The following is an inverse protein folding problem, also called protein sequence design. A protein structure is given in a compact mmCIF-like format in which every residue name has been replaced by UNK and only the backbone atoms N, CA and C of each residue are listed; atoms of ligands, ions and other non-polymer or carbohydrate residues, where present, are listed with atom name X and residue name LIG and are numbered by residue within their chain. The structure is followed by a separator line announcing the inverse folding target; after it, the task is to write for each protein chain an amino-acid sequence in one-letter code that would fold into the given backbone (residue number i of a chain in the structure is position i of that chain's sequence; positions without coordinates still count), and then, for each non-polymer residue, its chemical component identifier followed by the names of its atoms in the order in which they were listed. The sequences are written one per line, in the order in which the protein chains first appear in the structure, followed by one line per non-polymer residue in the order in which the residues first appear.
data_IF_555779244956
#
_entry.id   IF_555779244956
#
_cell.length_a   1.000
_cell.length_b   1.000
_cell.length_c   1.000
_cell.angle_alpha   90.00
_cell.angle_beta   90.00
_cell.angle_gamma   90.00
#
_symmetry.space_group_name_H-M   'P 1'
#
loop_
_entity.id
_entity.type
_entity.pdbx_description
1 polymer ?
#
# COMPACT_ATOMS: atom_id res chain seq x y z
N UNK A 1 -17.37 24.44 -26.16
CA UNK A 1 -18.06 23.11 -27.62
C UNK A 1 -17.37 22.06 -28.08
N UNK A 2 -16.44 22.35 -28.82
CA UNK A 2 -15.71 21.77 -29.79
C UNK A 2 -15.00 20.72 -28.93
N UNK A 3 -14.38 20.91 -27.80
CA UNK A 3 -13.35 20.15 -26.99
C UNK A 3 -13.81 18.86 -26.30
N UNK A 4 -15.17 19.75 -25.90
CA UNK A 4 -16.07 18.88 -24.77
C UNK A 4 -16.58 17.64 -26.04
N UNK A 5 -17.26 18.03 -27.38
CA UNK A 5 -17.46 17.09 -27.98
C UNK A 5 -16.67 15.76 -28.31
N UNK A 6 -15.08 16.48 -28.53
CA UNK A 6 -14.58 15.88 -28.95
C UNK A 6 -14.14 14.75 -28.18
N UNK A 7 -14.12 15.41 -26.80
CA UNK A 7 -12.95 14.18 -25.37
C UNK A 7 -14.27 13.83 -25.66
N UNK A 8 -15.97 13.75 -25.21
CA UNK A 8 -16.63 12.83 -25.23
C UNK A 8 -16.61 11.88 -26.47
N UNK A 9 -16.36 12.22 -27.66
CA UNK A 9 -16.37 11.36 -29.19
C UNK A 9 -14.69 9.99 -28.47
N UNK A 10 -14.07 10.82 -28.02
CA UNK A 10 -12.44 10.08 -27.86
C UNK A 10 -12.62 8.72 -26.63
N UNK A 11 -13.73 9.55 -25.51
CA UNK A 11 -13.99 8.65 -24.19
C UNK A 11 -14.80 7.42 -25.37
N UNK A 12 -15.83 8.00 -25.55
CA UNK A 12 -17.18 6.58 -26.36
C UNK A 12 -16.13 5.90 -26.98
N UNK A 13 -15.05 5.80 -27.62
CA UNK A 13 -14.81 4.70 -28.38
C UNK A 13 -13.59 3.98 -27.95
N UNK A 14 -12.98 4.51 -26.40
CA UNK A 14 -11.63 4.08 -25.78
C UNK A 14 -12.80 3.22 -24.73
N UNK A 15 -14.10 3.24 -24.59
CA UNK A 15 -15.24 2.90 -23.55
C UNK A 15 -15.77 1.63 -24.33
N UNK A 16 -15.88 1.28 -26.31
CA UNK A 16 -16.73 0.65 -26.28
C UNK A 16 -15.81 -0.42 -26.64
N UNK A 17 -14.41 -0.10 -27.05
CA UNK A 17 -13.10 -0.92 -27.23
C UNK A 17 -12.75 -1.94 -25.64
N UNK A 18 -12.78 -1.12 -24.73
CA UNK A 18 -12.31 -1.23 -23.81
C UNK A 18 -13.59 -2.38 -22.69
N UNK A 19 -14.68 -2.11 -23.47
CA UNK A 19 -15.81 -3.13 -23.29
C UNK A 19 -15.81 -4.19 -23.98
N UNK A 20 -15.28 -4.54 -25.13
CA UNK A 20 -14.94 -5.53 -26.44
C UNK A 20 -13.97 -6.40 -25.69
N UNK A 21 -12.54 -6.14 -25.18
CA UNK A 21 -11.70 -6.65 -25.00
C UNK A 21 -12.02 -7.54 -23.08
N UNK A 22 -13.20 -6.55 -22.47
CA UNK A 22 -13.67 -6.84 -20.90
C UNK A 22 -14.48 -8.00 -21.37
N UNK A 23 -15.10 -8.59 -22.60
CA UNK A 23 -15.78 -9.49 -22.82
C UNK A 23 -15.52 -10.49 -23.59
N UNK A 24 -14.28 -10.23 -24.14
CA UNK A 24 -13.17 -11.11 -24.54
C UNK A 24 -12.81 -12.16 -23.74
N UNK A 25 -12.43 -11.50 -22.62
CA UNK A 25 -11.21 -11.61 -21.03
C UNK A 25 -12.18 -13.11 -20.41
N UNK A 26 -11.53 -14.40 -20.24
CA UNK A 26 -12.53 -15.16 -19.32
C UNK A 26 -12.62 -14.71 -18.07
N UNK A 27 -11.73 -14.31 -17.44
CA UNK A 27 -11.61 -14.16 -15.93
C UNK A 27 -11.38 -12.47 -16.05
N UNK A 28 -12.02 -12.07 -15.00
CA UNK A 28 -11.70 -10.09 -14.73
C UNK A 28 -11.49 -10.39 -13.25
N UNK A 29 -10.51 -9.38 -13.08
CA UNK A 29 -10.41 -8.67 -11.54
C UNK A 29 -10.59 -6.85 -11.58
N UNK A 30 -11.47 -6.98 -9.81
CA UNK A 30 -11.51 -5.45 -9.47
C UNK A 30 -10.49 -4.67 -9.34
N UNK A 31 -10.13 -3.67 -9.02
CA UNK A 31 -9.37 -2.79 -8.16
C UNK A 31 -9.91 -1.97 -7.92
N UNK A 32 -10.06 -1.39 -6.39
CA UNK A 32 -10.70 -0.14 -6.22
C UNK A 32 -9.81 0.98 -5.41
N UNK A 33 -9.74 1.57 -5.53
CA UNK A 33 -8.63 3.05 -5.25
C UNK A 33 -9.84 3.82 -4.72
N UNK A 34 -9.68 3.99 -3.42
CA UNK A 34 -10.54 4.83 -2.60
C UNK A 34 -9.83 6.37 -2.45
N UNK A 35 -10.55 7.41 -2.65
CA UNK A 35 -10.48 8.84 -2.29
C UNK A 35 -11.23 9.32 -1.21
N UNK A 36 -10.51 10.57 -0.51
CA UNK A 36 -11.50 10.75 0.40
C UNK A 36 -11.02 12.35 0.36
N UNK A 37 -11.83 12.85 0.10
CA UNK A 37 -11.58 14.95 0.18
C UNK A 37 -12.78 15.09 1.30
N UNK A 38 -12.04 16.32 2.68
CA UNK A 38 -13.11 16.94 3.38
C UNK A 38 -14.15 18.31 2.90
N UNK A 39 -13.81 18.40 1.53
CA UNK A 39 -14.75 19.02 0.28
C UNK A 39 -15.69 18.32 -0.25
N UNK A 40 -15.69 17.35 -0.73
CA UNK A 40 -16.01 16.86 -2.18
C UNK A 40 -16.94 15.41 -1.49
N UNK A 41 -17.35 14.87 -2.13
CA UNK A 41 -18.22 13.56 -1.79
C UNK A 41 -17.03 12.73 -2.07
N UNK A 42 -16.59 11.58 -0.99
CA UNK A 42 -15.74 10.49 -1.31
C UNK A 42 -15.89 9.71 -2.67
N UNK A 43 -14.58 9.85 -3.39
CA UNK A 43 -14.81 8.72 -4.45
C UNK A 43 -14.11 7.38 -4.65
N UNK A 44 -14.55 6.45 -5.48
CA UNK A 44 -13.85 5.21 -5.59
C UNK A 44 -13.39 5.32 -7.06
N UNK A 45 -11.97 5.06 -7.43
CA UNK A 45 -11.80 4.42 -8.73
C UNK A 45 -11.64 3.50 -8.78
N UNK A 46 -12.55 2.84 -9.91
CA UNK A 46 -13.15 1.22 -10.33
C UNK A 46 -11.72 0.69 -11.48
N UNK A 47 -10.62 0.35 -10.81
CA UNK A 47 -9.95 -0.41 -12.51
C UNK A 47 -10.60 -2.00 -12.78
N UNK A 48 -10.49 -2.61 -13.80
CA UNK A 48 -10.92 -3.69 -14.04
C UNK A 48 -9.21 -4.53 -14.44
N UNK A 49 -9.07 -5.18 -14.41
CA UNK A 49 -7.46 -6.04 -14.88
C UNK A 49 -8.46 -7.39 -15.15
N UNK A 50 -8.04 -7.20 -16.79
CA UNK A 50 -8.28 -8.48 -17.92
C UNK A 50 -7.07 -9.20 -18.54
N UNK A 51 -7.19 -10.70 -18.56
CA UNK A 51 -6.32 -11.61 -19.42
C UNK A 51 -6.53 -11.31 -21.04
N UNK A 52 -6.11 -11.41 -21.93
CA UNK A 52 -6.26 -11.30 -23.42
C UNK A 52 -5.24 -12.82 -23.89
N UNK A 53 -5.72 -13.41 -24.88
CA UNK A 53 -4.90 -14.53 -25.33
C UNK A 53 -3.35 -14.34 -25.43
N UNK A 54 -3.23 -12.68 -26.14
CA UNK A 54 -1.28 -12.45 -25.83
C UNK A 54 -1.37 -11.28 -25.17
N UNK A 55 -0.49 -12.21 -24.76
CA UNK A 55 0.41 -11.18 -23.48
C UNK A 55 -0.17 -11.36 -21.59
N UNK A 56 0.67 -10.05 -20.99
CA UNK A 56 0.29 -10.12 -19.61
C UNK A 56 -0.80 -9.63 -19.23
N UNK A 57 -1.39 -9.73 -17.99
CA UNK A 57 -2.70 -9.10 -17.21
C UNK A 57 -2.57 -8.01 -17.84
N UNK A 58 -3.72 -6.91 -18.36
CA UNK A 58 -4.01 -5.41 -18.47
C UNK A 58 -4.73 -5.36 -17.59
N UNK A 59 -4.28 -3.68 -16.73
CA UNK A 59 -5.02 -3.35 -16.01
C UNK A 59 -5.71 -1.59 -16.55
N UNK A 60 -6.72 -1.64 -16.64
CA UNK A 60 -7.60 -0.67 -17.09
C UNK A 60 -8.58 0.05 -16.28
N UNK A 61 -8.39 1.72 -16.43
CA UNK A 61 -9.34 2.36 -15.76
C UNK A 61 -10.59 2.22 -16.17
N UNK A 62 -11.68 2.05 -15.34
CA UNK A 62 -13.20 2.20 -15.81
C UNK A 62 -14.27 3.14 -15.29
N UNK A 63 -14.23 3.30 -14.04
CA UNK A 63 -14.42 4.96 -14.07
C UNK A 63 -14.48 5.47 -12.66
N UNK A 64 -14.65 6.88 -12.23
CA UNK A 64 -14.69 7.03 -10.98
C UNK A 64 -16.10 7.13 -10.14
N UNK A 65 -15.96 6.35 -9.35
CA UNK A 65 -17.51 6.58 -8.28
C UNK A 65 -17.76 7.53 -7.58
N UNK A 66 -18.78 8.77 -7.65
CA UNK A 66 -19.74 9.33 -6.20
C UNK A 66 -19.70 7.95 -5.31
N UNK A 67 -19.42 8.48 -3.96
CA UNK A 67 -19.89 8.08 -2.75
C UNK A 67 -20.96 8.56 -1.96
N UNK A 68 -21.34 8.60 -1.43
CA UNK A 68 -23.03 8.96 -0.56
C UNK A 68 -21.98 9.46 0.68
N UNK A 69 -21.86 8.37 1.15
CA UNK A 69 -20.93 7.90 2.30
C UNK A 69 -19.91 6.86 2.49
N UNK A 70 -19.23 6.64 3.50
CA UNK A 70 -18.01 5.39 3.16
C UNK A 70 -18.68 4.29 3.73
N UNK A 71 -19.40 3.71 3.72
CA UNK A 71 -20.03 2.39 3.70
C UNK A 71 -19.61 0.90 3.15
N UNK A 72 -19.70 -0.04 3.31
CA UNK A 72 -19.55 -1.20 2.66
C UNK A 72 -20.64 -0.98 1.86
N UNK A 73 -21.45 -0.88 1.80
CA UNK A 73 -22.84 -0.82 1.16
C UNK A 73 -22.72 0.25 -0.23
N UNK A 74 -21.97 1.58 -0.04
CA UNK A 74 -21.95 2.44 -0.93
C UNK A 74 -20.66 2.10 -1.78
N UNK A 75 -19.64 1.40 -1.43
CA UNK A 75 -18.85 0.85 -2.50
C UNK A 75 -19.04 -0.23 -3.15
N UNK A 76 -20.01 -1.19 -2.84
CA UNK A 76 -20.43 -2.74 -3.41
C UNK A 76 -21.68 -1.69 -4.99
N UNK A 77 -22.48 -0.97 -4.08
CA UNK A 77 -22.99 0.18 -5.12
C UNK A 77 -22.12 0.53 -6.18
N UNK A 78 -21.42 1.18 -5.73
CA UNK A 78 -19.87 2.19 -6.76
C UNK A 78 -19.82 0.76 -7.73
N UNK A 79 -19.21 -0.09 -7.90
CA UNK A 79 -18.60 -1.26 -8.47
C UNK A 79 -20.33 -1.70 -8.94
N UNK A 80 -20.92 -1.72 -8.35
CA UNK A 80 -22.57 -2.43 -9.43
C UNK A 80 -22.77 -1.10 -10.13
N UNK A 81 -22.63 0.31 -10.24
CA UNK A 81 -22.98 1.16 -11.14
C UNK A 81 -21.31 1.47 -12.38
N UNK A 82 -20.88 0.98 -12.10
CA UNK A 82 -19.66 1.03 -12.44
C UNK A 82 -19.92 0.13 -13.81
N UNK A 83 -20.15 -1.46 -13.58
CA UNK A 83 -20.37 -2.54 -14.40
C UNK A 83 -21.71 -2.08 -15.30
N UNK A 84 -22.55 -1.96 -14.57
CA UNK A 84 -23.68 -1.77 -14.72
C UNK A 84 -23.90 -0.57 -15.97
N UNK A 85 -22.89 0.33 -15.87
CA UNK A 85 -23.07 1.36 -17.14
C UNK A 85 -21.97 0.72 -18.34
N UNK A 86 -21.71 -0.23 -18.41
CA UNK A 86 -21.14 -1.00 -19.59
C UNK A 86 -22.06 -2.19 -20.26
N UNK A 87 -23.28 -2.16 -19.56
CA UNK A 87 -24.45 -3.62 -19.77
C UNK A 87 -23.87 -4.73 -19.09
N UNK A 88 -22.87 -4.95 -18.40
CA UNK A 88 -22.41 -5.98 -17.60
C UNK A 88 -22.96 -6.29 -16.04
N UNK A 89 -23.27 -7.03 -15.69
CA UNK A 89 -24.14 -7.49 -14.23
C UNK A 89 -22.71 -7.89 -13.91
N UNK A 90 -22.23 -7.88 -12.72
CA UNK A 90 -21.43 -8.65 -12.15
C UNK A 90 -21.28 -9.86 -11.60
N UNK A 91 -22.63 -10.32 -12.21
CA UNK A 91 -23.18 -11.89 -11.41
C UNK A 91 -23.47 -12.76 -12.83
N UNK A 92 -23.49 -12.09 -14.01
CA UNK A 92 -24.09 -12.39 -15.32
C UNK A 92 -22.40 -13.10 -15.85
N UNK A 93 -22.29 -14.10 -16.89
CA UNK A 93 -21.78 -15.00 -18.01
C UNK A 93 -20.21 -15.14 -17.79
N UNK A 94 -19.41 -14.29 -17.51
CA UNK A 94 -18.08 -14.23 -16.90
C UNK A 94 -17.54 -13.71 -15.08
N UNK A 95 -16.85 -14.89 -15.16
CA UNK A 95 -16.49 -14.80 -13.41
C UNK A 95 -15.88 -13.66 -12.76
N UNK A 96 -15.83 -12.35 -12.29
CA UNK A 96 -15.09 -11.81 -11.72
C UNK A 96 -14.79 -12.48 -10.39
N UNK A 97 -13.06 -13.06 -10.69
CA UNK A 97 -11.95 -13.65 -9.92
C UNK A 97 -11.42 -13.05 -8.96
N UNK A 98 -10.95 -12.34 -9.06
CA UNK A 98 -10.12 -10.92 -7.75
C UNK A 98 -11.01 -9.49 -7.41
N UNK A 99 -10.79 -9.22 -6.17
CA UNK A 99 -11.20 -7.98 -5.41
C UNK A 99 -9.40 -7.74 -5.22
N UNK A 100 -9.03 -6.19 -5.56
CA UNK A 100 -8.01 -5.82 -4.72
C UNK A 100 -8.63 -4.50 -4.36
N UNK A 101 -8.21 -3.63 -2.89
CA UNK A 101 -8.72 -2.23 -2.41
C UNK A 101 -7.47 -2.17 -1.97
N UNK A 102 -7.37 -0.75 -2.21
CA UNK A 102 -6.23 0.26 -1.65
C UNK A 102 -6.60 0.27 0.18
N UNK A 103 -5.32 0.71 0.37
CA UNK A 103 -5.62 0.56 1.64
C UNK A 103 -5.73 2.17 2.38
N UNK A 104 -5.46 2.95 1.94
CA UNK A 104 -4.56 4.39 2.11
C UNK A 104 -5.77 5.02 2.76
N UNK A 105 -7.08 5.16 2.48
CA UNK A 105 -8.26 5.67 2.37
C UNK A 105 -9.40 4.68 2.97
N UNK A 106 -9.39 3.19 2.85
CA UNK A 106 -10.32 2.43 3.35
C UNK A 106 -9.63 1.64 4.31
N UNK A 107 -10.34 1.75 5.60
CA UNK A 107 -10.28 1.30 7.03
C UNK A 107 -10.06 -0.29 6.39
N UNK A 108 -8.99 -0.72 7.62
CA UNK A 108 -9.20 -2.53 7.68
C UNK A 108 -10.86 -2.77 7.52
N UNK A 109 -11.41 -2.59 8.81
CA UNK A 109 -12.58 -2.94 9.31
C UNK A 109 -13.66 -2.55 7.86
N UNK A 110 -13.52 -1.35 7.20
CA UNK A 110 -13.99 -1.38 6.12
C UNK A 110 -13.94 -2.83 4.96
N UNK A 111 -12.73 -2.51 4.81
CA UNK A 111 -12.29 -4.02 3.79
C UNK A 111 -12.76 -4.88 4.52
N UNK A 112 -12.70 -5.54 5.50
CA UNK A 112 -13.10 -6.95 5.68
C UNK A 112 -14.10 -7.13 5.84
N UNK A 113 -15.27 -5.94 6.08
CA UNK A 113 -16.74 -6.05 5.66
C UNK A 113 -17.23 -6.06 4.05
N UNK A 114 -16.43 -5.06 3.68
CA UNK A 114 -16.59 -5.28 2.09
C UNK A 114 -16.30 -7.10 1.33
N UNK A 115 -15.27 -7.26 1.99
CA UNK A 115 -14.72 -8.81 1.59
C UNK A 115 -16.07 -9.84 1.83
N UNK A 116 -16.43 -10.03 3.02
CA UNK A 116 -17.37 -10.66 3.26
C UNK A 116 -19.00 -10.29 2.78
N UNK A 117 -19.00 -8.99 2.01
CA UNK A 117 -20.31 -8.78 1.91
C UNK A 117 -20.31 -9.46 0.53
N UNK A 118 -19.38 -8.71 -0.49
CA UNK A 118 -19.05 -9.15 -1.73
C UNK A 118 -19.14 -11.28 -1.90
N UNK A 119 -18.67 -11.17 -0.71
CA UNK A 119 -18.63 -13.19 -1.34
C UNK A 119 -19.78 -13.86 -1.04
N UNK A 120 -21.11 -12.84 -0.40
CA UNK A 120 -22.10 -13.46 -0.51
C UNK A 120 -22.79 -13.59 -1.33
N UNK A 121 -22.44 -12.95 -2.92
CA UNK A 121 -22.88 -12.76 -3.89
C UNK A 121 -22.00 -13.60 -5.21
N UNK A 122 -20.82 -13.43 -4.54
CA UNK A 122 -19.49 -14.01 -6.01
C UNK A 122 -18.16 -14.74 -4.69
N UNK A 123 -19.14 -16.35 -4.27
CA UNK A 123 -18.59 -17.34 -3.02
C UNK A 123 -16.91 -17.53 -3.37
N UNK A 124 -16.69 -17.31 -4.74
CA UNK A 124 -15.64 -17.53 -5.72
C UNK A 124 -14.23 -16.62 -5.67
N UNK A 125 -14.65 -15.33 -4.89
CA UNK A 125 -13.69 -14.55 -4.99
C UNK A 125 -12.47 -14.32 -4.52
N UNK A 126 -11.49 -14.29 -4.63
CA UNK A 126 -10.21 -13.64 -4.23
C UNK A 126 -10.27 -12.00 -3.73
N UNK A 127 -9.85 -12.47 -2.63
CA UNK A 127 -9.86 -10.79 -2.01
C UNK A 127 -8.50 -10.76 -1.85
N UNK A 128 -7.38 -9.92 -2.60
CA UNK A 128 -6.17 -9.99 -2.41
C UNK A 128 -5.61 -8.12 -2.28
N UNK A 129 -4.40 -8.15 -1.30
CA UNK A 129 -3.87 -6.96 -1.36
C UNK A 129 -3.08 -6.64 -2.30
N UNK A 130 -3.67 -6.13 -3.60
CA UNK A 130 -3.29 -5.81 -4.48
C UNK A 130 -3.35 -4.01 -4.86
N UNK A 131 -2.43 -3.44 -5.53
CA UNK A 131 -2.34 -2.10 -5.36
C UNK A 131 -2.29 -1.82 -4.23
N UNK A 132 -1.51 -1.56 -3.09
CA UNK A 132 -1.11 -1.18 -2.30
C UNK A 132 -0.30 0.35 -2.27
N UNK A 133 -0.81 1.51 -2.16
CA UNK A 133 -0.25 2.38 -2.93
C UNK A 133 0.86 3.23 -1.43
N UNK A 134 0.20 3.20 -0.46
CA UNK A 134 0.68 3.90 0.64
C UNK A 134 0.30 3.11 1.92
N UNK A 135 1.18 2.16 2.15
CA UNK A 135 0.34 1.33 3.42
C UNK A 135 0.67 1.59 4.63
N UNK A 136 1.77 2.62 4.81
CA UNK A 136 2.28 3.23 5.93
C UNK A 136 0.95 4.30 6.51
N UNK A 137 0.57 5.00 5.79
CA UNK A 137 -0.95 5.59 5.90
C UNK A 137 -1.93 4.68 7.21
N UNK A 138 -2.36 3.50 6.31
CA UNK A 138 -3.34 2.81 6.99
C UNK A 138 -2.65 2.17 8.48
N UNK A 139 -1.13 2.04 8.62
CA UNK A 139 -0.82 1.84 9.59
C UNK A 139 -0.47 2.60 10.78
N UNK A 140 -0.28 3.88 9.88
CA UNK A 140 -0.28 5.59 11.35
C UNK A 140 -1.73 5.43 11.52
N UNK A 141 -2.63 5.24 11.03
CA UNK A 141 -4.26 5.13 11.27
C UNK A 141 -4.38 4.10 12.58
N UNK A 142 -3.93 3.33 12.25
CA UNK A 142 -4.28 1.62 12.89
C UNK A 142 -3.16 1.94 14.71
N UNK A 143 -2.22 2.39 14.76
CA UNK A 143 -1.59 2.66 15.51
C UNK A 143 -1.35 4.23 16.65
N UNK A 144 -2.08 5.04 15.92
CA UNK A 144 -2.17 6.58 16.33
C UNK A 144 -3.51 6.46 17.62
N UNK A 145 -3.69 6.75 18.14
CA UNK A 145 -4.12 7.12 19.30
C UNK A 145 -3.76 6.77 20.69
N UNK A 146 -4.73 6.21 22.13
CA UNK A 146 -4.18 6.18 23.14
C UNK A 146 -2.84 5.45 23.03
N UNK A 147 -2.40 4.53 22.63
CA UNK A 147 -1.39 3.66 23.06
C UNK A 147 -0.11 3.99 22.31
N UNK A 148 -0.25 5.01 21.26
CA UNK A 148 1.06 6.09 21.34
C UNK A 148 0.94 7.25 20.93
N UNK A 149 0.65 8.57 21.94
CA UNK A 149 0.04 9.68 22.13
C UNK A 149 1.78 10.58 21.79
N UNK A 150 3.12 9.27 21.59
CA UNK A 150 4.55 10.52 20.79
C UNK A 150 4.16 10.56 19.34
N UNK A 151 2.84 9.44 18.53
CA UNK A 151 2.71 9.52 17.43
C UNK A 151 2.12 10.88 16.76
N UNK A 152 0.63 11.14 17.67
CA UNK A 152 -0.25 12.44 17.67
C UNK A 152 0.57 14.01 17.88
N UNK A 153 1.53 13.84 18.87
CA UNK A 153 2.31 14.99 19.07
C UNK A 153 3.39 15.18 17.99
N UNK A 154 3.89 14.37 17.78
CA UNK A 154 4.95 14.33 16.58
C UNK A 154 3.97 14.92 15.14
N UNK A 155 2.78 14.63 14.97
CA UNK A 155 2.17 15.01 13.81
C UNK A 155 2.10 16.30 13.80
N UNK A 156 0.90 16.52 15.57
CA UNK A 156 0.52 17.63 16.03
C UNK A 156 1.60 19.14 15.18
N UNK A 157 2.87 18.57 15.73
CA UNK A 157 3.98 19.40 15.74
C UNK A 157 4.69 19.92 14.37
N UNK A 158 4.55 18.57 13.57
CA UNK A 158 5.02 18.86 12.20
C UNK A 158 4.02 19.36 11.45
N UNK A 159 2.79 19.26 11.67
CA UNK A 159 1.97 19.72 10.76
C UNK A 159 2.10 21.77 11.33
N UNK A 160 2.26 22.14 12.21
CA UNK A 160 2.45 23.00 12.98
C UNK A 160 3.34 23.75 12.75
N UNK A 161 4.39 23.40 12.24
CA UNK A 161 6.08 23.36 11.62
C UNK A 161 5.56 24.33 10.72
N UNK A 162 4.98 23.33 9.54
CA UNK A 162 4.38 23.17 8.30
C UNK A 162 3.78 24.65 8.07
N UNK A 163 2.65 24.55 8.68
CA UNK A 163 1.39 25.50 8.78
C UNK A 163 2.41 27.09 8.86
N UNK A 164 3.44 27.10 9.68
CA UNK A 164 3.81 28.23 10.35
C UNK A 164 4.54 29.12 9.59
N UNK A 165 5.15 28.22 8.28
CA UNK A 165 6.01 28.80 6.94
C UNK A 165 5.12 28.69 6.12
N UNK A 166 4.00 28.32 5.65
CA UNK A 166 3.09 27.83 4.61
C UNK A 166 2.14 29.27 4.97
N UNK A 167 1.71 29.23 5.81
CA UNK A 167 0.66 30.72 5.98
C UNK A 167 1.01 31.87 6.06
N UNK A 168 2.39 31.72 6.36
CA UNK A 168 3.33 33.44 6.09
C UNK A 168 3.92 33.41 5.27
N UNK A 169 3.32 34.53 4.25
CA UNK A 169 4.37 34.60 2.79
C UNK A 169 5.92 35.07 3.45
N UNK A 170 6.04 36.02 4.12
CA UNK A 170 7.16 36.32 4.45
C UNK A 170 8.03 34.79 5.01
N UNK A 171 7.85 34.26 6.08
CA UNK A 171 8.73 32.98 7.15
C UNK A 171 8.51 32.09 5.47
N UNK A 172 7.60 31.86 4.61
CA UNK A 172 7.98 31.31 3.45
C UNK A 172 9.14 31.50 2.67
N UNK A 173 9.52 32.66 2.16
CA UNK A 173 10.49 33.37 1.65
C UNK A 173 11.63 33.38 2.40
N UNK A 174 11.49 33.49 3.73
CA UNK A 174 13.06 33.27 4.75
C UNK A 174 13.09 32.10 4.71
N UNK A 175 12.41 31.34 4.73
CA UNK A 175 12.83 29.56 4.63
C UNK A 175 13.34 28.93 3.65
N UNK A 176 13.28 29.75 2.41
CA UNK A 176 12.98 29.38 1.25
C UNK A 176 14.66 30.02 0.78
N UNK A 177 15.48 30.60 1.47
CA UNK A 177 16.60 30.79 1.26
C UNK A 177 17.42 30.90 2.60
N UNK A 178 17.05 30.04 3.80
CA UNK A 178 17.97 29.25 5.08
C UNK A 178 17.47 27.27 4.56
N UNK A 179 16.53 26.91 4.23
CA UNK A 179 16.32 25.49 4.43
C UNK A 179 15.16 25.60 2.73
N UNK A 180 16.03 25.91 1.88
CA UNK A 180 15.10 25.01 0.30
C UNK A 180 14.53 24.32 0.39
N UNK A 181 15.43 23.09 0.39
CA UNK A 181 14.61 21.46 0.15
C UNK A 181 13.07 21.86 0.94
N UNK A 182 13.29 21.65 2.77
CA UNK A 182 11.74 21.84 4.13
C UNK A 182 10.88 22.90 2.58
N UNK A 183 11.56 23.69 2.22
CA UNK A 183 10.56 24.73 1.98
C UNK A 183 9.37 24.41 0.77
N UNK A 184 10.83 23.99 -0.45
CA UNK A 184 10.04 23.27 -1.69
C UNK A 184 8.83 21.78 -1.67
N UNK A 185 9.39 21.55 -0.52
CA UNK A 185 8.09 20.01 -0.09
C UNK A 185 6.99 20.85 0.49
N UNK A 186 7.38 21.73 1.61
CA UNK A 186 6.19 22.18 2.17
C UNK A 186 5.40 22.85 1.07
N UNK A 187 5.74 23.83 -0.02
CA UNK A 187 4.99 23.98 -1.09
C UNK A 187 4.45 22.94 -1.86
N UNK A 188 5.14 21.84 -2.44
CA UNK A 188 4.47 20.92 -2.95
C UNK A 188 2.88 20.18 -2.23
N UNK A 189 3.25 20.28 -1.15
CA UNK A 189 2.08 19.42 0.05
C UNK A 189 1.04 20.20 -0.24
N UNK A 190 0.80 21.33 -0.71
CA UNK A 190 -0.32 22.36 -1.13
C UNK A 190 -0.84 22.91 0.82
N UNK A 191 -2.12 22.33 0.61
CA UNK A 191 -3.02 22.84 2.07
C UNK A 191 -2.44 21.82 2.95
N UNK A 192 -1.84 22.31 4.56
CA UNK A 192 -1.62 21.25 5.06
C UNK A 192 -2.34 20.16 6.16
N UNK A 193 -3.39 21.29 5.96
CA UNK A 193 -4.82 20.69 6.90
C UNK A 193 -5.34 19.72 5.82
N UNK A 194 -5.41 19.73 4.96
CA UNK A 194 -5.89 18.73 4.33
C UNK A 194 -4.69 17.02 3.97
N UNK A 195 -3.55 17.47 4.59
CA UNK A 195 -2.65 16.09 4.48
C UNK A 195 -3.56 15.38 5.57
N UNK A 196 -3.36 14.28 5.62
CA UNK A 196 -3.87 13.03 6.25
C UNK A 196 -2.74 12.92 7.51
N UNK A 197 -1.62 12.65 7.47
CA UNK A 197 -0.35 12.49 7.98
C UNK A 197 1.07 12.51 7.71
N UNK A 198 1.52 13.85 8.36
CA UNK A 198 2.44 14.85 7.60
C UNK A 198 3.41 13.63 8.20
N UNK A 199 3.75 13.10 9.41
CA UNK A 199 4.65 12.05 9.79
C UNK A 199 4.60 10.57 8.68
N UNK A 200 3.70 10.37 7.95
CA UNK A 200 3.76 9.72 6.71
C UNK A 200 4.66 9.76 5.29
N UNK A 201 5.25 11.17 5.45
CA UNK A 201 5.04 11.97 3.66
C UNK A 201 6.62 11.98 3.72
N UNK A 202 7.18 10.82 3.55
CA UNK A 202 8.88 10.77 3.47
C UNK A 202 9.40 11.74 2.96
N UNK A 203 9.17 12.83 2.17
CA UNK A 203 10.20 13.14 1.41
C UNK A 203 10.10 14.61 2.16
N UNK A 204 9.10 14.89 3.08
CA UNK A 204 8.95 16.41 3.98
C UNK A 204 9.73 15.62 5.20
N UNK A 205 9.75 14.45 5.68
CA UNK A 205 10.81 14.22 6.93
C UNK A 205 12.26 14.06 6.64
N UNK A 206 12.37 13.93 5.11
CA UNK A 206 13.99 13.81 4.89
C UNK A 206 14.25 15.41 4.43
N UNK A 207 13.53 15.89 3.90
CA UNK A 207 13.43 17.78 3.61
C UNK A 207 14.16 18.64 5.25
N UNK A 208 13.14 17.82 6.09
CA UNK A 208 13.74 18.70 7.85
C UNK A 208 15.03 17.81 7.86
N UNK A 209 15.38 16.53 7.67
CA UNK A 209 16.46 15.80 8.11
C UNK A 209 17.27 17.12 7.93
N UNK A 210 17.43 17.25 6.57
CA UNK A 210 18.66 17.53 5.20
C UNK A 210 18.89 19.04 5.68
N UNK A 211 17.79 19.92 6.22
CA UNK A 211 17.66 21.57 6.53
C UNK A 211 17.70 21.62 7.66
N UNK A 212 18.27 20.70 8.63
CA UNK A 212 17.80 20.69 9.96
C UNK A 212 18.57 21.78 10.72
N UNK A 213 19.75 22.24 10.76
CA UNK A 213 20.62 23.24 11.13
C UNK A 213 19.82 24.20 11.11
N UNK A 214 19.59 24.96 9.17
CA UNK A 214 18.98 26.27 9.01
C UNK A 214 17.46 26.52 9.94
N UNK A 215 16.84 25.41 9.57
CA UNK A 215 15.42 25.10 10.52
C UNK A 215 15.29 26.02 12.06
N UNK A 216 16.39 25.06 12.74
CA UNK A 216 16.33 25.42 14.14
C UNK A 216 16.61 26.75 14.38
N UNK A 217 18.15 27.30 13.42
CA UNK A 217 18.62 28.67 13.70
C UNK A 217 17.70 29.88 13.03
N UNK A 218 16.65 29.66 12.34
CA UNK A 218 15.77 30.52 11.76
C UNK A 218 14.50 30.61 13.08
N UNK A 219 14.08 29.34 13.66
CA UNK A 219 13.28 29.32 14.80
C UNK A 219 13.89 30.33 15.61
N UNK A 220 15.32 30.01 16.06
CA UNK A 220 15.74 30.63 17.33
C UNK A 220 15.74 32.19 16.77
N UNK A 221 16.42 32.73 15.87
CA UNK A 221 16.03 34.39 15.37
C UNK A 221 14.60 34.75 15.45
N UNK A 222 14.01 33.81 15.38
CA UNK A 222 12.20 34.62 15.16
C UNK A 222 11.51 34.32 16.53
N UNK A 223 12.12 33.56 17.19
CA UNK A 223 11.50 33.53 18.66
C UNK A 223 12.35 34.48 19.29
N UNK A 224 13.22 34.99 19.34
CA UNK A 224 13.99 36.09 19.81
C UNK A 224 13.25 37.45 19.03
N UNK A 225 12.84 37.77 18.51
CA UNK A 225 12.28 38.81 18.24
C UNK A 225 11.20 39.39 19.02
N UNK A 226 11.07 40.41 19.48
CA UNK A 226 10.08 41.12 20.42
C UNK A 226 8.98 41.77 20.01
N UNK A 227 8.89 42.52 18.71
CA UNK A 227 8.12 42.87 18.08
C UNK A 227 6.45 41.95 17.86
N UNK A 228 6.97 40.54 17.88
CA UNK A 228 6.11 39.85 17.31
C UNK A 228 5.38 38.72 18.44
N UNK A 229 4.76 38.96 19.55
CA UNK A 229 4.88 37.98 20.12
C UNK A 229 4.43 36.71 19.85
N UNK A 230 3.18 36.85 19.16
CA UNK A 230 2.55 35.32 19.34
C UNK A 230 3.79 34.58 18.12
N UNK A 231 3.94 34.98 16.99
CA UNK A 231 4.97 34.69 16.75
C UNK A 231 5.91 33.99 17.19
N UNK A 232 6.48 34.68 17.97
CA UNK A 232 7.70 34.08 18.73
C UNK A 232 7.16 33.47 19.34
N UNK A 233 6.51 33.07 20.38
CA UNK A 233 5.93 32.51 21.15
C UNK A 233 5.67 30.93 20.42
N UNK A 234 5.14 30.82 18.64
CA UNK A 234 5.40 29.46 18.05
C UNK A 234 6.57 29.41 17.92
N UNK A 235 7.14 30.13 17.33
CA UNK A 235 8.42 29.61 17.06
C UNK A 235 9.77 28.87 18.47
N UNK A 236 9.08 29.53 19.24
CA UNK A 236 10.06 28.91 20.58
C UNK A 236 9.20 27.51 20.87
N UNK A 237 8.27 27.08 20.72
CA UNK A 237 7.17 26.13 20.94
C UNK A 237 7.94 25.01 19.89
N UNK A 238 8.20 25.56 18.54
CA UNK A 238 8.53 24.76 17.73
C UNK A 238 9.53 24.59 17.65
N UNK A 239 10.65 25.54 18.23
CA UNK A 239 11.95 25.22 18.34
C UNK A 239 12.22 23.71 19.25
N UNK A 240 11.61 23.96 20.57
CA UNK A 240 11.47 23.16 21.63
C UNK A 240 11.16 21.70 21.22
N UNK A 241 10.18 21.32 20.41
CA UNK A 241 9.72 20.17 19.70
C UNK A 241 11.26 19.87 19.02
N UNK A 242 12.05 20.33 18.12
CA UNK A 242 12.85 20.39 17.21
C UNK A 242 13.97 20.08 18.11
N UNK A 243 14.35 20.51 19.23
CA UNK A 243 15.22 20.55 20.35
C UNK A 243 14.95 19.04 21.02
N UNK A 244 13.64 18.45 20.87
CA UNK A 244 13.42 17.03 21.92
C UNK A 244 14.02 15.71 21.16
N UNK A 245 14.99 15.34 22.30
CA UNK A 245 15.37 13.87 21.72
C UNK A 245 14.64 13.13 21.31
N UNK A 246 13.23 13.09 21.95
CA UNK A 246 12.64 11.53 21.59
C UNK A 246 11.83 12.17 20.20
N UNK A 247 11.39 13.03 20.04
CA UNK A 247 10.70 13.70 18.49
C UNK A 247 11.57 13.37 17.26
N UNK A 248 12.93 13.82 17.45
CA UNK A 248 13.95 13.36 16.38
C UNK A 248 13.80 12.03 16.36
N UNK A 249 14.35 11.22 17.53
CA UNK A 249 14.78 9.94 17.16
C UNK A 249 13.82 9.16 16.46
N UNK A 250 12.45 9.74 17.06
CA UNK A 250 11.33 9.12 17.00
C UNK A 250 10.61 8.98 15.22
N UNK A 251 11.34 10.18 14.35
CA UNK A 251 11.82 10.74 13.08
C UNK A 251 12.21 9.52 12.21
N UNK A 252 13.31 9.44 12.63
CA UNK A 252 14.52 8.50 11.73
C UNK A 252 14.14 7.16 12.20
N UNK A 253 13.29 6.68 13.07
CA UNK A 253 12.84 5.39 13.30
C UNK A 253 11.47 5.14 12.57
N UNK A 254 10.80 6.24 12.55
CA UNK A 254 9.17 5.86 10.84
C UNK A 254 9.79 6.19 9.73
N UNK A 255 10.91 6.74 9.68
CA UNK A 255 11.42 7.04 8.18
C UNK A 255 11.89 5.04 8.16
N UNK A 256 12.77 4.61 8.67
CA UNK A 256 13.20 3.14 8.51
C UNK A 256 11.80 2.03 8.16
N UNK A 257 10.72 2.59 9.15
CA UNK A 257 9.08 1.76 8.73
C UNK A 257 8.95 1.70 7.83
N UNK A 258 8.65 3.67 7.47
CA UNK A 258 8.14 3.74 5.99
C UNK A 258 9.19 2.80 4.54
N UNK A 259 10.47 2.75 5.22
CA UNK A 259 11.67 2.35 3.58
C UNK A 259 10.71 1.29 3.63
N UNK A 260 10.61 0.28 4.46
CA UNK A 260 10.43 -1.25 4.37
C UNK A 260 8.99 -1.29 3.75
N UNK A 261 8.02 0.05 4.12
CA UNK A 261 6.58 -0.46 3.48
C UNK A 261 6.61 0.35 1.95
N UNK A 262 7.47 1.16 1.80
CA UNK A 262 7.24 2.12 0.52
C UNK A 262 7.65 1.06 -0.44
N UNK A 263 8.81 0.15 -0.16
CA UNK A 263 9.33 -0.99 -0.67
C UNK A 263 8.24 -2.31 -1.07
N UNK A 264 7.51 -2.49 -0.12
CA UNK A 264 6.52 -3.35 -0.87
C UNK A 264 5.40 -2.57 -1.05
N UNK A 265 5.24 -1.24 -1.23
CA UNK A 265 4.20 -0.64 -2.38
C UNK A 265 4.92 -0.68 -3.83
N UNK A 266 6.19 -0.70 -3.79
CA UNK A 266 6.28 -0.96 -5.31
C UNK A 266 6.34 -1.81 -5.60
N UNK A 267 6.57 -3.12 -5.14
CA UNK A 267 6.56 -4.32 -5.21
C UNK A 267 5.01 -4.51 -6.09
N UNK A 268 4.27 -4.10 -5.37
CA UNK A 268 2.69 -4.46 -5.37
C UNK A 268 1.62 -3.06 -6.24
N UNK A 269 2.76 -2.21 -6.95
CA UNK A 269 2.80 -1.79 -8.14
C UNK A 269 3.29 -1.68 -9.24
N UNK A 270 4.29 -2.82 -9.33
CA UNK A 270 5.05 -2.97 -10.60
C UNK A 270 3.85 -3.55 -11.67
N UNK A 271 4.47 -3.60 -12.92
CA UNK A 271 3.20 -3.94 -14.20
C UNK A 271 3.16 -5.52 -13.72
N UNK A 272 3.53 -6.12 -13.23
CA UNK A 272 3.48 -7.66 -13.24
C UNK A 272 3.84 -8.32 -11.61
N UNK A 273 2.93 -8.49 -10.74
CA UNK A 273 2.72 -8.93 -9.49
C UNK A 273 1.94 -10.72 -9.82
N UNK A 274 3.27 -11.80 -9.69
CA UNK A 274 2.27 -13.27 -9.86
C UNK A 274 1.70 -13.09 -8.02
N UNK A 275 0.85 -13.62 -8.26
CA UNK A 275 -0.73 -14.33 -7.47
C UNK A 275 0.58 -15.00 -6.10
N UNK A 276 1.13 -15.63 -6.76
CA UNK A 276 2.05 -16.74 -5.95
C UNK A 276 2.90 -15.82 -4.98
N UNK A 277 3.57 -14.90 -5.58
CA UNK A 277 4.64 -13.52 -4.83
C UNK A 277 4.06 -13.09 -3.92
N UNK A 278 2.15 -12.79 -3.80
CA UNK A 278 1.92 -11.52 -2.86
C UNK A 278 2.50 -12.19 -1.02
N UNK A 279 1.95 -13.49 -0.92
CA UNK A 279 2.15 -14.28 0.29
C UNK A 279 3.48 -14.49 0.65
N UNK A 280 4.76 -14.16 -0.05
CA UNK A 280 5.91 -14.36 0.15
C UNK A 280 6.50 -12.53 0.36
N UNK A 281 5.82 -11.50 0.44
CA UNK A 281 6.45 -10.38 -0.30
C UNK A 281 5.84 -9.94 0.75
N UNK A 282 5.01 -9.90 1.63
CA UNK A 282 3.76 -10.20 2.55
C UNK A 282 4.83 -10.03 3.92
N UNK A 283 5.16 -11.41 3.86
CA UNK A 283 5.68 -11.86 5.30
C UNK A 283 7.22 -11.61 4.81
N UNK A 284 7.89 -11.45 4.11
CA UNK A 284 9.59 -10.20 4.01
C UNK A 284 9.21 -9.25 4.33
N UNK A 285 8.27 -8.43 4.11
CA UNK A 285 8.09 -6.86 4.96
C UNK A 285 7.79 -7.13 6.82
N UNK A 286 6.80 -8.57 6.79
CA UNK A 286 6.29 -8.71 8.38
C UNK A 286 7.95 -8.43 8.94
N UNK A 287 8.75 -9.60 8.34
CA UNK A 287 10.11 -10.23 9.20
C UNK A 287 11.09 -8.77 8.82
N UNK A 288 11.09 -8.72 8.40
CA UNK A 288 11.97 -7.33 8.44
C UNK A 288 11.17 -5.91 9.07
N UNK A 289 10.17 -5.46 9.31
CA UNK A 289 9.89 -5.30 10.59
C UNK A 289 9.97 -5.48 11.95
N UNK A 290 9.93 -6.57 12.18
CA UNK A 290 10.68 -7.63 13.05
C UNK A 290 11.66 -7.39 13.55
N UNK A 291 12.68 -7.48 12.23
CA UNK A 291 14.41 -7.07 12.48
C UNK A 291 14.20 -5.88 13.56
N UNK A 292 13.32 -4.56 12.99
CA UNK A 292 13.58 -3.16 13.32
C UNK A 292 13.44 -2.98 15.16
N UNK A 293 12.51 -4.10 15.67
CA UNK A 293 12.46 -3.87 17.18
C UNK A 293 13.93 -4.12 17.42
N UNK A 294 14.55 -5.18 17.42
CA UNK A 294 15.88 -5.06 18.19
C UNK A 294 17.15 -4.53 16.94
N UNK A 295 17.00 -4.19 15.85
CA UNK A 295 18.12 -3.36 15.32
C UNK A 295 17.74 -2.44 14.52
N UNK A 296 18.63 -1.23 14.90
CA UNK A 296 18.08 0.26 13.77
C UNK A 296 18.14 -0.32 12.28
N UNK A 297 17.32 0.38 12.21
CA UNK A 297 17.71 0.33 9.99
C UNK A 297 18.61 1.75 9.80
N UNK A 298 18.89 1.83 8.52
CA UNK A 298 19.63 2.96 7.50
C UNK A 298 19.68 4.18 8.61
N UNK A 299 18.30 4.94 8.80
CA UNK A 299 18.02 6.07 8.96
C UNK A 299 18.49 5.97 10.83
N UNK A 300 17.64 5.42 11.47
CA UNK A 300 17.81 4.99 13.03
C UNK A 300 19.58 4.71 12.94
N UNK A 301 20.43 4.40 12.50
CA UNK A 301 21.47 4.10 12.69
C UNK A 301 22.14 5.12 12.44
N UNK A 302 22.08 5.87 11.30
CA UNK A 302 22.56 7.33 10.87
C UNK A 302 22.72 8.28 12.09
N UNK A 303 21.30 8.32 12.38
CA UNK A 303 21.32 9.53 13.49
C UNK A 303 21.97 9.03 15.30
N UNK A 304 22.11 7.39 15.62
CA UNK A 304 23.08 7.08 16.28
C UNK A 304 24.28 7.25 16.23
N UNK A 305 25.08 7.26 15.20
CA UNK A 305 26.03 7.13 14.52
C UNK A 305 26.47 8.96 14.99
N UNK A 306 25.58 9.42 14.42
CA UNK A 306 25.89 11.07 14.44
C UNK A 306 25.97 11.20 16.01
N UNK A 307 24.82 11.08 16.35
CA UNK A 307 24.40 11.76 17.97
C UNK A 307 25.75 11.13 18.73
N UNK A 308 26.39 11.98 19.37
CA UNK A 308 27.29 11.91 20.67
C UNK A 308 27.13 12.87 21.93
N UNK A 309 27.38 13.61 22.11
CA UNK A 309 26.77 14.74 22.94
C UNK A 309 25.92 16.15 22.40
N UNK A 310 25.89 16.45 21.15
CA UNK A 310 24.91 16.79 20.72
C UNK A 310 24.62 16.14 18.96
N UNK A 311 23.73 16.43 18.81
CA UNK A 311 23.01 15.93 17.08
C UNK A 311 23.52 17.23 16.36
N UNK A 312 24.00 17.64 15.46
CA UNK A 312 24.74 18.45 14.49
C UNK A 312 24.94 19.76 15.43
N UNK A 313 25.57 19.71 16.33
CA UNK A 313 25.82 20.98 17.44
C UNK A 313 24.89 21.12 17.92
N UNK A 314 23.32 20.46 18.39
CA UNK A 314 22.37 21.34 18.61
C UNK A 314 22.43 20.26 20.05
N UNK A 315 22.46 20.79 20.84
CA UNK A 315 22.32 19.69 22.72
C UNK A 315 20.92 19.18 22.44
N UNK A 316 20.51 18.23 22.48
CA UNK A 316 18.73 17.74 22.73
C UNK A 316 18.91 17.10 23.85
N UNK A 317 17.08 18.05 23.83
CA UNK A 317 16.65 17.60 25.59
C UNK A 317 16.24 16.13 25.64
N UNK A 318 15.48 15.97 27.32
CA UNK A 318 14.62 14.77 27.54
C UNK A 318 15.95 13.65 26.81
N UNK A 319 16.81 13.69 27.06
CA UNK A 319 17.96 12.07 26.77
C UNK A 319 17.34 10.99 27.53
N UNK A 320 17.56 10.93 28.73
CA UNK A 320 17.80 9.71 29.48
C UNK A 320 16.18 9.36 30.04
N UNK A 321 15.30 9.91 29.66
CA UNK A 321 13.29 9.98 29.52
C UNK A 321 13.28 9.28 28.46
N UNK A 322 13.62 9.72 27.35
CA UNK A 322 13.25 9.37 25.79
C UNK A 322 14.18 8.70 25.53
N UNK A 323 15.04 7.88 25.82
CA UNK A 323 16.28 6.22 26.18
C UNK A 323 15.23 5.34 26.65
N UNK A 324 15.04 5.91 28.17
CA UNK A 324 14.29 4.83 28.69
C UNK A 324 13.10 4.30 28.34
N UNK A 325 12.01 4.63 27.72
CA UNK A 325 11.07 4.74 26.77
C UNK A 325 10.94 4.80 25.11
N UNK A 326 12.25 4.87 24.91
CA UNK A 326 12.05 3.88 23.31
C UNK A 326 11.93 2.97 22.77
N UNK A 327 12.51 1.79 23.22
CA UNK A 327 12.59 0.49 23.10
C UNK A 327 10.86 0.36 23.26
N UNK A 328 10.23 0.63 23.74
CA UNK A 328 8.90 -0.38 24.18
C UNK A 328 7.82 0.84 22.96
N UNK A 329 8.41 1.97 22.35
CA UNK A 329 7.44 2.93 21.86
C UNK A 329 8.35 2.11 20.30
N UNK A 330 9.50 1.60 20.14
CA UNK A 330 9.60 1.17 19.31
C UNK A 330 9.09 -0.77 18.88
N UNK A 331 9.02 -1.04 19.86
CA UNK A 331 8.78 -2.38 19.93
C UNK A 331 6.75 -2.56 19.62
N UNK A 332 6.37 -1.00 19.91
CA UNK A 332 4.77 -1.44 19.54
C UNK A 332 4.36 -1.09 18.51
N UNK A 333 4.99 -0.14 17.62
CA UNK A 333 4.68 0.30 16.37
C UNK A 333 5.40 -0.73 15.15
N UNK A 334 6.50 -1.68 15.47
CA UNK A 334 6.93 -2.88 15.02
C UNK A 334 5.53 -3.60 14.89
N UNK A 335 5.29 -4.18 16.49
CA UNK A 335 4.11 -5.43 16.44
C UNK A 335 2.74 -5.14 15.66
N UNK A 336 2.46 -3.55 15.39
CA UNK A 336 1.21 -3.20 15.21
C UNK A 336 1.19 -3.34 13.63
N UNK A 337 2.24 -2.59 13.47
CA UNK A 337 2.54 -2.69 12.03
C UNK A 337 2.71 -4.23 11.61
N UNK A 338 3.51 -5.28 12.06
CA UNK A 338 3.70 -6.26 11.57
C UNK A 338 1.85 -7.08 11.67
N UNK A 339 0.79 -6.75 12.81
CA UNK A 339 -0.44 -7.35 12.72
C UNK A 339 -0.97 -6.80 11.73
N UNK A 340 -0.96 -5.46 11.39
CA UNK A 340 -1.89 -4.46 9.63
C UNK A 340 -1.32 -5.53 8.86
N UNK A 341 -0.42 -5.81 8.79
CA UNK A 341 -0.07 -5.99 7.59
C UNK A 341 -0.28 -7.79 6.56
N UNK A 342 -0.57 -8.80 8.47
CA UNK A 342 -0.62 -9.60 8.46
C UNK A 342 -2.19 -9.85 7.83
N UNK A 343 -3.12 -8.53 8.49
CA UNK A 343 -4.68 -8.49 8.38
C UNK A 343 -4.61 -8.38 6.83
N UNK A 344 -3.53 -7.70 6.36
CA UNK A 344 -4.47 -7.49 4.67
C UNK A 344 -4.68 -8.53 3.72
N UNK A 345 -4.20 -9.42 4.21
CA UNK A 345 -4.10 -10.85 3.57
C UNK A 345 -5.46 -11.75 4.43
N UNK A 346 -6.48 -12.02 3.26
CA UNK A 346 -7.64 -12.87 4.07
C UNK A 346 -7.01 -14.30 4.53
N UNK A 347 -7.41 -14.87 4.80
CA UNK A 347 -6.68 -16.02 5.53
C UNK A 347 -7.16 -16.82 4.18
N UNK A 348 -8.48 -17.06 3.73
CA UNK A 348 -9.07 -17.83 2.90
C UNK A 348 -8.61 -17.63 1.75
N UNK A 349 -7.91 -16.80 0.90
CA UNK A 349 -7.30 -16.19 -0.64
C UNK A 349 -5.78 -16.33 -0.15
N UNK A 350 -5.24 -16.09 1.15
CA UNK A 350 -3.92 -17.34 1.33
C UNK A 350 -3.55 -19.05 1.18
N UNK A 351 -4.86 -19.39 1.36
CA UNK A 351 -4.50 -20.93 1.11
C UNK A 351 -3.93 -21.09 -0.62
N UNK A 352 -5.20 -20.49 -1.09
CA UNK A 352 -4.81 -20.70 -2.78
C UNK A 352 -3.96 -19.97 -3.14
N UNK A 353 -3.31 -18.53 -2.51
CA UNK A 353 -2.44 -18.10 -3.20
C UNK A 353 -0.58 -18.52 -2.84
N UNK A 354 -0.56 -19.49 -1.25
CA UNK A 354 0.05 -20.70 -1.11
C UNK A 354 0.28 -21.60 -1.95
N UNK A 355 -1.10 -22.17 -2.53
CA UNK A 355 -0.62 -23.30 -3.37
C UNK A 355 -0.45 -23.06 -4.64
N UNK A 356 -0.39 -21.74 -5.19
CA UNK A 356 0.06 -21.39 -6.28
C UNK A 356 1.82 -21.21 -6.74
N UNK A 357 2.30 -21.11 -5.59
CA UNK A 357 4.12 -21.04 -4.79
C UNK A 357 4.71 -22.52 -6.13
N UNK A 358 3.31 -23.17 -6.24
CA UNK A 358 3.95 -24.56 -6.94
C UNK A 358 3.98 -24.17 -8.70
N UNK A 359 3.46 -23.17 -9.44
CA UNK A 359 3.76 -22.63 -10.51
C UNK A 359 5.31 -21.54 -10.73
N UNK A 360 6.15 -22.10 -9.16
CA UNK A 360 7.42 -21.04 -9.52
C UNK A 360 8.36 -22.08 -9.76
N UNK A 361 8.63 -22.36 -10.91
CA UNK A 361 9.81 -23.25 -11.23
C UNK A 361 11.03 -23.39 -10.16
N UNK A 362 11.46 -22.23 -9.67
CA UNK A 362 12.44 -22.23 -9.12
C UNK A 362 12.54 -22.54 -7.54
N UNK A 363 11.21 -23.02 -7.36
CA UNK A 363 11.25 -23.56 -6.03
C UNK A 363 11.28 -25.29 -6.06
N UNK A 364 11.13 -25.61 -7.58
CA UNK A 364 10.84 -26.80 -7.68
C UNK A 364 12.02 -27.95 -7.27
N UNK A 365 11.52 -28.94 -6.49
CA UNK A 365 12.66 -29.79 -6.23
C UNK A 365 13.66 -30.28 -7.12
N UNK A 366 15.05 -30.73 -6.91
CA UNK A 366 15.80 -31.04 -7.80
C UNK A 366 15.81 -32.40 -8.34
N UNK A 367 15.86 -32.91 -6.93
CA UNK A 367 15.53 -34.52 -6.98
C UNK A 367 13.97 -34.91 -8.13
N UNK A 368 14.48 -35.85 -8.84
CA UNK A 368 13.27 -36.85 -10.12
C UNK A 368 12.06 -37.00 -8.41
N UNK A 369 12.57 -38.14 -7.98
CA UNK A 369 11.96 -38.54 -6.59
C UNK A 369 11.07 -37.57 -5.81
N UNK A 370 11.45 -36.43 -5.69
CA UNK A 370 11.01 -35.68 -5.35
C UNK A 370 9.77 -34.93 -5.88
N UNK A 371 9.97 -34.60 -6.97
CA UNK A 371 9.33 -33.68 -7.91
C UNK A 371 8.18 -34.35 -8.28
N UNK A 372 8.11 -35.62 -8.58
CA UNK A 372 6.99 -36.68 -8.89
C UNK A 372 5.76 -36.61 -8.31
N UNK A 373 6.17 -36.49 -6.92
CA UNK A 373 4.73 -36.50 -5.64
C UNK A 373 4.37 -34.57 -5.61
N UNK A 374 5.65 -34.03 -5.95
CA UNK A 374 5.18 -32.15 -5.61
C UNK A 374 4.00 -31.49 -5.99
N UNK A 375 3.75 -31.32 -5.62
CA UNK A 375 2.59 -30.64 -6.02
C UNK A 375 1.13 -30.82 -6.04
N UNK A 376 0.84 -31.92 -5.64
CA UNK A 376 -0.53 -32.79 -5.80
C UNK A 376 -1.04 -31.73 -4.71
N UNK A 377 -1.01 -31.98 -3.94
CA UNK A 377 -1.76 -31.32 -2.45
C UNK A 377 -2.05 -29.99 -2.91
N UNK A 378 -1.27 -28.92 -3.42
CA UNK A 378 -1.47 -27.64 -4.05
C UNK A 378 -2.39 -27.41 -5.14
N UNK A 379 -2.40 -28.42 -6.25
CA UNK A 379 -2.73 -28.29 -7.27
C UNK A 379 -4.20 -29.05 -6.92
N UNK A 380 -4.19 -29.39 -6.01
CA UNK A 380 -5.91 -29.96 -5.54
C UNK A 380 -6.82 -28.68 -4.93
N UNK A 381 -5.90 -28.04 -4.21
CA UNK A 381 -6.82 -26.97 -3.45
C UNK A 381 -6.65 -26.09 -4.60
N UNK A 382 -6.16 -25.46 -5.22
CA UNK A 382 -6.21 -24.95 -6.65
C UNK A 382 -7.72 -24.98 -6.74
N UNK A 383 -7.54 -26.47 -7.44
CA UNK A 383 -8.76 -27.34 -8.39
C UNK A 383 -10.23 -26.68 -7.59
N UNK A 384 -10.02 -27.47 -6.23
CA UNK A 384 -11.09 -27.11 -5.34
C UNK A 384 -11.70 -25.76 -5.38
N UNK A 385 -11.00 -24.88 -4.93
CA UNK A 385 -11.51 -23.11 -5.28
C UNK A 385 -11.84 -22.87 -6.77
N UNK A 386 -11.31 -23.19 -7.35
CA UNK A 386 -11.62 -22.80 -9.12
C UNK A 386 -12.81 -24.20 -9.44
N UNK A 387 -13.43 -24.81 -9.11
CA UNK A 387 -14.12 -25.46 -9.03
C UNK A 387 -15.82 -24.56 -9.09
N UNK A 388 -15.50 -23.63 -7.50
CA UNK A 388 -16.48 -22.99 -7.33
C UNK A 388 -16.98 -21.81 -8.19
N UNK A 389 -16.41 -21.35 -9.48
CA UNK A 389 -16.34 -20.36 -10.17
C UNK A 389 -17.46 -21.27 -11.42
N UNK A 390 -18.60 -20.23 -11.56
CA UNK A 390 -19.83 -21.64 -12.35
C UNK A 390 -19.11 -21.70 -13.62
N UNK A 391 -18.07 -20.61 -14.59
CA UNK A 391 -18.07 -20.98 -16.01
C UNK A 391 -16.72 -22.00 -15.98
N UNK A 392 -16.04 -22.16 -15.43
CA UNK A 392 -14.87 -23.34 -15.16
C UNK A 392 -15.56 -24.61 -15.20
N UNK A 393 -16.83 -25.03 -14.37
CA UNK A 393 -17.05 -25.98 -14.95
C UNK A 393 -18.00 -25.90 -16.36
N UNK A 394 -18.55 -25.24 -16.56
CA UNK A 394 -18.83 -25.25 -18.11
C UNK A 394 -18.01 -25.50 -19.16
N UNK A 395 -16.25 -25.48 -19.06
CA UNK A 395 -15.39 -25.35 -20.50
C UNK A 395 -14.52 -26.89 -19.48
N UNK A 396 -15.04 -27.63 -18.48
CA UNK A 396 -14.83 -29.14 -18.20
C UNK A 396 -15.96 -29.81 -18.72
N UNK A 397 -15.31 -30.50 -19.75
CA UNK A 397 -16.44 -31.52 -20.04
C UNK A 397 -16.70 -32.54 -19.56
N UNK A 398 -18.13 -32.38 -19.62
CA UNK A 398 -18.84 -33.68 -19.03
C UNK A 398 -18.70 -35.11 -19.02
N UNK A 399 -18.13 -35.36 -18.14
CA UNK A 399 -18.04 -36.66 -18.05
C UNK A 399 -16.68 -37.53 -17.67
N UNK A 400 -15.65 -37.31 -17.61
CA UNK A 400 -14.54 -37.52 -16.65
C UNK A 400 -13.96 -37.47 -15.56
N UNK A 401 -13.39 -37.87 -14.48
CA UNK A 401 -13.16 -37.38 -13.67
C UNK A 401 -12.03 -36.23 -13.80
N UNK A 402 -12.51 -35.28 -13.86
CA UNK A 402 -11.47 -33.95 -14.36
C UNK A 402 -10.07 -33.63 -12.84
N UNK A 403 -10.64 -34.07 -11.89
CA UNK A 403 -9.46 -34.17 -10.62
C UNK A 403 -8.43 -34.66 -10.79
N UNK A 404 -8.60 -36.18 -11.15
CA UNK A 404 -7.52 -37.68 -11.44
C UNK A 404 -6.93 -37.15 -12.85
N UNK A 405 -7.74 -36.54 -14.00
CA UNK A 405 -7.06 -36.16 -15.20
C UNK A 405 -6.63 -35.04 -14.90
N UNK A 406 -6.16 -33.92 -13.90
CA UNK A 406 -5.94 -33.04 -13.67
C UNK A 406 -4.70 -33.31 -13.09
N UNK A 407 -4.54 -34.13 -12.41
CA UNK A 407 -3.12 -34.95 -11.76
C UNK A 407 -2.78 -35.29 -12.70
N UNK A 408 -3.04 -36.43 -13.59
CA UNK A 408 -2.35 -36.51 -14.78
C UNK A 408 -1.22 -35.94 -15.45
N UNK A 409 -2.70 -34.71 -15.85
CA UNK A 409 -1.65 -33.54 -16.70
C UNK A 409 -0.55 -33.20 -15.99
N UNK A 410 -0.36 -33.03 -14.44
CA UNK A 410 0.10 -32.13 -13.59
C UNK A 410 1.63 -33.36 -13.52
N UNK A 411 1.54 -34.41 -13.57
CA UNK A 411 2.41 -35.48 -13.72
C UNK A 411 3.09 -35.62 -15.45
N UNK A 412 2.60 -35.11 -16.61
CA UNK A 412 3.12 -35.79 -17.01
C UNK A 412 3.97 -33.75 -17.87
N UNK A 413 3.33 -32.68 -17.09
CA UNK A 413 4.32 -31.87 -17.26
C UNK A 413 5.42 -31.74 -16.63
N UNK A 414 5.76 -32.42 -15.55
CA UNK A 414 6.58 -32.60 -14.51
C UNK A 414 7.50 -33.57 -15.00
N UNK A 415 7.34 -34.64 -15.60
CA UNK A 415 8.02 -35.42 -16.60
C UNK A 415 8.52 -34.99 -17.74
N UNK A 416 8.10 -33.93 -18.20
CA UNK A 416 8.28 -33.13 -19.55
C UNK A 416 9.27 -32.20 -19.06
N UNK A 417 9.57 -31.56 -18.11
CA UNK A 417 10.34 -30.80 -17.42
C UNK A 417 11.84 -31.33 -17.31
N UNK A 418 11.56 -32.74 -16.90
CA UNK A 418 13.17 -33.27 -16.38
C UNK A 418 13.51 -33.83 -17.62
N UNK A 419 13.00 -34.08 -18.59
CA UNK A 419 13.58 -34.49 -20.34
C UNK A 419 13.78 -33.69 -20.74
N UNK A 420 13.26 -32.74 -21.28
CA UNK A 420 13.84 -31.50 -22.22
C UNK A 420 14.73 -30.72 -21.07
N UNK A 421 15.76 -30.89 -21.74
CA UNK A 421 17.06 -30.01 -21.32
C UNK A 421 17.14 -28.42 -21.61
N UNK A 422 15.90 -28.17 -22.13
CA UNK A 422 15.57 -26.96 -22.65
C UNK A 422 15.00 -25.97 -22.11
N UNK A 423 14.36 -26.24 -20.87
CA UNK A 423 13.84 -25.76 -19.90
C UNK A 423 15.03 -25.12 -18.70
N UNK A 424 16.19 -26.16 -18.80
CA UNK A 424 17.27 -25.24 -17.96
C UNK A 424 18.09 -24.33 -18.28
N UNK A 425 17.72 -24.11 -19.76
CA UNK A 425 17.93 -22.40 -20.23
C UNK A 425 17.34 -21.32 -20.07
N UNK A 426 15.82 -21.77 -19.61
CA UNK A 426 14.97 -20.26 -19.03
C UNK A 426 15.22 -19.76 -17.79
N UNK A 427 16.19 -20.64 -16.46
CA UNK A 427 16.51 -20.36 -15.63
C UNK A 427 17.47 -19.27 -15.17
N UNK A 428 18.17 -19.10 -16.14
CA UNK A 428 19.72 -18.72 -16.15
C UNK A 428 19.52 -17.11 -16.38
#
# INVERSE_FOLDING_TARGET
GDCQILIHHIARALREDLVERIRQSPFLSIILDGQSEDLLADTVAVYVQYTSNDGPPATEFLSLQELGLPTTESYLQGVDRAFSALGIRLQDERPTVGLGVDGANITAGLRANMYMTIRKTLPWLLCLPFMVHRPHLEILDAISGKELPCLEELENNLKQLLSFYRYSPRLMCELRLTAATLCEETEFLGDIRGVKWIIGEQNVLNALIKDYLEVVAHLKEVSGQTQRADASAIALALLQFLMDYQSIKLIYFLLDVIAVLSRLAYVFQGEYLLVSQVDEKIEEAIQEISRLTDSPGEYLQEFEENFRESFNGISLKNLRVAEAKFQSIREKICQKTQLTLAQRFDSRSRVFVKACQVFDLSMWPRSTEELIGYGEEEMLQIYEHLSGIPSFLSDCREGTDTRSGMLMEWRELKADYCTKNGFKDLIG
#
